data_IF_973450698186
#
_entry.id   IF_973450698186
#
_cell.length_a   1.000
_cell.length_b   1.000
_cell.length_c   1.000
_cell.angle_alpha   90.00
_cell.angle_beta   90.00
_cell.angle_gamma   90.00
#
_symmetry.space_group_name_H-M   'P 1'
#
loop_
_entity.id
_entity.type
_entity.pdbx_description
1 polymer ?
#
# COMPACT_ATOMS: atom_id res chain seq x y z
N UNK A 1 -11.47 -3.39 -27.35
CA UNK A 1 -12.09 -4.14 -26.00
C UNK A 1 -12.37 -3.43 -25.20
N UNK A 2 -11.61 -3.05 -24.29
CA UNK A 2 -11.67 -2.45 -23.03
C UNK A 2 -12.55 -0.81 -23.02
N UNK A 3 -12.42 -0.40 -24.04
CA UNK A 3 -13.43 0.86 -24.79
C UNK A 3 -14.69 0.41 -24.91
N UNK A 4 -15.14 -1.07 -24.67
CA UNK A 4 -16.69 -1.21 -24.99
C UNK A 4 -17.36 -1.58 -23.74
N UNK A 5 -15.38 -2.31 -23.28
CA UNK A 5 -16.53 -2.29 -21.69
C UNK A 5 -16.75 -1.12 -20.95
N UNK A 6 -16.29 -0.42 -20.78
CA UNK A 6 -16.38 0.61 -20.03
C UNK A 6 -17.45 1.73 -20.49
N UNK A 7 -17.69 1.74 -21.90
CA UNK A 7 -19.21 2.02 -22.63
C UNK A 7 -20.11 1.43 -22.32
N UNK A 8 -20.11 0.29 -21.77
CA UNK A 8 -20.90 -0.89 -21.34
C UNK A 8 -21.86 -0.68 -19.77
N UNK A 9 -20.53 -0.37 -19.38
CA UNK A 9 -20.39 -0.87 -17.86
C UNK A 9 -19.29 0.18 -17.12
N UNK A 10 -19.36 1.87 -17.29
CA UNK A 10 -19.08 2.62 -16.71
C UNK A 10 -18.63 2.72 -15.33
N UNK A 11 -19.22 1.69 -13.92
CA UNK A 11 -18.45 1.66 -13.25
C UNK A 11 -18.33 0.23 -12.49
N UNK A 12 -18.11 -0.06 -13.62
CA UNK A 12 -17.18 -1.63 -13.12
C UNK A 12 -15.84 -1.21 -13.13
N UNK A 13 -14.99 -1.51 -11.79
CA UNK A 13 -13.97 -1.77 -11.46
C UNK A 13 -12.99 -2.67 -12.17
N UNK A 14 -11.78 -1.85 -13.16
CA UNK A 14 -10.93 -2.98 -13.89
C UNK A 14 -9.72 -2.82 -12.84
N UNK A 15 -8.87 -4.09 -13.02
CA UNK A 15 -7.81 -3.86 -12.11
C UNK A 15 -6.93 -4.25 -13.29
N UNK A 16 -5.61 -3.52 -13.45
CA UNK A 16 -4.75 -3.87 -14.45
C UNK A 16 -3.75 -5.17 -13.70
N UNK A 17 -3.65 -6.24 -14.52
CA UNK A 17 -2.35 -7.10 -13.39
C UNK A 17 -2.06 -8.11 -14.57
N UNK A 18 -0.39 -8.14 -15.06
CA UNK A 18 0.39 -8.89 -15.61
C UNK A 18 1.52 -9.56 -14.98
N UNK A 19 1.63 -10.36 -14.00
CA UNK A 19 2.52 -10.76 -13.05
C UNK A 19 3.07 -9.64 -12.25
N UNK A 20 2.15 -9.23 -11.97
CA UNK A 20 2.05 -7.53 -10.99
C UNK A 20 2.18 -6.52 -12.13
N UNK A 21 3.10 -5.70 -11.76
CA UNK A 21 2.68 -4.38 -12.74
C UNK A 21 3.40 -4.20 -14.29
N UNK A 22 3.50 -5.95 -15.06
CA UNK A 22 4.18 -5.84 -15.84
C UNK A 22 4.12 -5.29 -17.22
N UNK A 23 2.78 -4.85 -17.16
CA UNK A 23 1.80 -4.19 -18.11
C UNK A 23 1.20 -2.48 -17.78
N UNK A 24 1.85 -1.94 -16.78
CA UNK A 24 1.36 -0.64 -16.16
C UNK A 24 1.94 0.35 -16.86
N UNK A 25 1.41 1.25 -17.40
CA UNK A 25 1.80 2.37 -17.95
C UNK A 25 0.98 3.55 -18.16
N UNK A 26 1.51 4.70 -18.46
CA UNK A 26 0.51 6.02 -18.59
C UNK A 26 -0.58 5.58 -19.33
N UNK A 27 -0.58 4.58 -20.76
CA UNK A 27 -1.35 4.58 -22.14
C UNK A 27 -2.59 3.68 -21.73
N UNK A 28 -2.41 3.11 -20.16
CA UNK A 28 -3.30 1.96 -19.70
C UNK A 28 -3.90 2.73 -18.85
N UNK A 29 -3.82 3.36 -17.74
CA UNK A 29 -4.20 3.64 -16.77
C UNK A 29 -5.85 4.81 -17.17
N UNK A 30 -6.08 4.88 -18.32
CA UNK A 30 -7.73 5.11 -18.98
C UNK A 30 -8.03 4.37 -18.81
N UNK A 31 -7.69 2.83 -18.87
CA UNK A 31 -8.90 2.11 -18.80
C UNK A 31 -8.82 1.06 -17.34
N UNK A 32 -8.30 1.33 -16.82
CA UNK A 32 -8.51 0.70 -15.43
C UNK A 32 -8.44 1.55 -14.52
N UNK A 33 -9.02 1.15 -13.19
CA UNK A 33 -8.78 1.92 -11.89
C UNK A 33 -8.07 1.50 -11.09
N UNK A 34 -6.93 0.61 -11.07
CA UNK A 34 -6.32 0.28 -10.39
C UNK A 34 -5.50 -0.64 -10.97
N UNK A 35 -4.03 -0.74 -10.93
CA UNK A 35 -3.27 -2.04 -11.50
C UNK A 35 -2.55 -2.66 -10.29
N UNK A 36 -1.76 -3.84 -10.16
CA UNK A 36 -1.02 -4.59 -9.12
C UNK A 36 0.08 -4.73 -9.27
N UNK A 37 0.55 -3.80 -7.78
CA UNK A 37 1.84 -3.60 -8.13
C UNK A 37 3.03 -5.10 -8.36
N UNK A 38 2.36 -6.26 -7.63
CA UNK A 38 3.25 -6.89 -7.59
C UNK A 38 3.03 -8.10 -7.10
N UNK A 39 3.21 -9.26 -7.44
CA UNK A 39 2.82 -10.82 -7.15
C UNK A 39 3.56 -10.85 -5.80
N UNK A 40 4.49 -9.99 -5.43
CA UNK A 40 5.27 -10.66 -4.21
C UNK A 40 4.46 -9.31 -2.96
N UNK A 41 3.34 -10.19 -2.52
CA UNK A 41 2.86 -9.49 -1.15
C UNK A 41 3.07 -9.63 0.11
N UNK A 42 5.05 -10.14 0.08
CA UNK A 42 5.47 -9.74 1.60
C UNK A 42 5.68 -8.26 2.02
N UNK A 43 4.97 -7.88 3.47
CA UNK A 43 4.65 -6.47 3.26
C UNK A 43 6.11 -5.83 3.78
N UNK A 44 6.88 -6.66 3.99
CA UNK A 44 8.33 -6.03 4.40
C UNK A 44 8.75 -5.66 2.72
N UNK A 45 8.70 -6.45 1.97
CA UNK A 45 9.47 -5.80 0.02
C UNK A 45 8.13 -5.05 -0.53
N UNK A 46 7.01 -5.10 0.19
CA UNK A 46 5.75 -4.03 -0.36
C UNK A 46 6.31 -2.56 0.27
N UNK A 47 7.15 -2.50 1.01
CA UNK A 47 7.68 -1.07 1.40
C UNK A 47 8.55 -0.69 0.21
N UNK A 48 9.32 -1.20 -0.03
CA UNK A 48 10.38 -0.95 -0.74
C UNK A 48 9.47 -0.65 -2.11
N UNK A 49 8.67 -1.58 -2.91
CA UNK A 49 8.02 -1.59 -3.90
C UNK A 49 7.17 -0.49 -4.03
N UNK A 50 5.97 -0.48 -3.44
CA UNK A 50 5.21 0.27 -3.08
C UNK A 50 5.73 2.41 -3.07
N UNK A 51 7.09 2.20 -2.15
CA UNK A 51 7.96 3.51 -2.14
C UNK A 51 8.42 3.72 -4.01
N UNK A 52 8.89 2.73 -4.81
CA UNK A 52 9.03 2.49 -5.70
C UNK A 52 8.38 3.09 -7.12
N UNK A 53 7.42 2.38 -6.65
CA UNK A 53 6.05 2.77 -7.77
C UNK A 53 5.38 4.14 -7.68
N UNK A 54 5.26 4.83 -6.16
CA UNK A 54 4.73 5.83 -6.30
C UNK A 54 5.85 7.25 -6.63
N UNK A 55 7.18 7.18 -7.62
CA UNK A 55 7.57 8.17 -8.33
C UNK A 55 6.71 8.34 -9.44
N UNK A 56 5.73 7.03 -9.73
CA UNK A 56 5.42 7.02 -10.88
C UNK A 56 3.83 7.03 -11.49
N UNK A 57 3.24 6.41 -10.09
CA UNK A 57 1.89 6.55 -10.34
C UNK A 57 1.26 6.55 -8.93
N UNK A 58 -0.04 7.57 -8.79
CA UNK A 58 -0.55 7.27 -7.47
C UNK A 58 -0.71 6.60 -6.39
N UNK A 59 -0.99 6.85 -5.18
CA UNK A 59 -1.59 5.82 -4.59
C UNK A 59 -3.30 5.38 -5.10
N UNK A 60 -4.13 5.90 -5.50
CA UNK A 60 -5.13 5.59 -5.78
C UNK A 60 -5.61 4.47 -6.64
N UNK A 61 -4.40 4.24 -7.25
CA UNK A 61 -4.12 3.34 -8.76
C UNK A 61 -3.15 2.16 -8.23
N UNK A 62 -3.01 2.30 -7.23
CA UNK A 62 -1.76 1.36 -6.75
C UNK A 62 -2.43 0.37 -5.82
N UNK A 63 -2.96 -0.51 -6.46
CA UNK A 63 -3.69 -1.86 -5.29
C UNK A 63 -2.54 -2.33 -4.19
N UNK A 64 -3.02 -2.21 -3.04
CA UNK A 64 -1.95 -2.66 -1.92
C UNK A 64 -3.16 -3.96 -1.21
N UNK A 65 -2.72 -5.24 -0.94
CA UNK A 65 -3.02 -5.89 -0.45
C UNK A 65 -2.39 -6.26 1.28
N UNK A 66 -3.19 -6.53 2.08
CA UNK A 66 -2.93 -7.92 3.09
C UNK A 66 -3.27 -8.96 2.70
N UNK A 67 -2.08 -9.96 2.98
CA UNK A 67 -1.86 -10.83 2.57
C UNK A 67 -1.52 -11.67 3.55
N UNK A 68 -1.43 -13.66 3.47
CA UNK A 68 -1.52 -14.20 4.78
C UNK A 68 -0.10 -14.11 5.07
N UNK A 69 0.15 -14.74 6.63
CA UNK A 69 1.90 -15.33 7.01
C UNK A 69 1.61 -16.29 7.95
N UNK A 70 2.94 -16.90 7.58
CA UNK A 70 3.85 -16.89 6.67
C UNK A 70 3.17 -16.35 4.96
N UNK A 71 3.96 -15.55 4.57
CA UNK A 71 3.76 -14.98 2.84
C UNK A 71 4.51 -16.57 2.09
N UNK A 72 3.63 -16.63 1.42
CA UNK A 72 3.55 -17.66 0.28
C UNK A 72 5.00 -17.43 -0.40
N UNK A 73 5.44 -16.26 -0.54
CA UNK A 73 7.05 -16.73 -1.66
C UNK A 73 8.24 -16.52 -0.72
N UNK A 74 8.07 -15.17 0.18
CA UNK A 74 8.62 -14.95 0.87
C UNK A 74 9.07 -16.51 2.23
N UNK A 75 8.42 -17.29 2.76
CA UNK A 75 7.70 -17.50 4.01
C UNK A 75 8.14 -16.96 5.16
N UNK A 76 8.30 -15.55 5.27
CA UNK A 76 8.30 -14.59 6.46
C UNK A 76 6.95 -14.45 7.09
N UNK A 77 7.11 -14.50 8.24
CA UNK A 77 6.31 -14.13 9.29
C UNK A 77 5.87 -12.89 9.58
N UNK A 78 5.13 -11.46 9.16
CA UNK A 78 4.66 -10.52 9.86
C UNK A 78 3.79 -10.00 10.64
N UNK A 79 3.92 -9.21 11.76
CA UNK A 79 2.47 -9.11 12.26
C UNK A 79 1.03 -8.64 11.66
N UNK A 80 0.25 -8.53 11.45
CA UNK A 80 -1.08 -8.68 11.15
C UNK A 80 -1.10 -6.45 11.13
N UNK A 81 -0.78 -6.30 12.20
CA UNK A 81 -0.74 -4.47 12.00
C UNK A 81 0.34 -3.91 11.12
N UNK A 82 1.88 -4.37 11.31
CA UNK A 82 2.51 -4.26 10.29
C UNK A 82 2.39 -4.32 8.58
N UNK A 83 1.21 -5.48 8.33
CA UNK A 83 0.73 -5.78 6.74
C UNK A 83 -0.02 -5.12 6.97
N UNK A 84 -1.33 -4.43 7.59
CA UNK A 84 -2.07 -3.49 7.43
C UNK A 84 -1.97 -2.03 7.21
N UNK A 85 -0.52 -1.92 8.05
CA UNK A 85 -0.04 -0.46 7.67
C UNK A 85 0.46 -0.19 6.37
N UNK A 86 1.12 -0.94 5.79
CA UNK A 86 2.16 -1.19 4.47
C UNK A 86 1.21 -0.70 3.64
N UNK A 87 -0.50 -2.19 3.82
CA UNK A 87 -1.53 -2.02 3.12
C UNK A 87 -2.00 -0.81 2.59
N UNK A 88 -2.48 -0.17 3.65
CA UNK A 88 -2.91 1.33 3.84
C UNK A 88 -2.16 2.37 3.25
N UNK A 89 -1.36 2.03 2.70
CA UNK A 89 -0.80 3.44 2.28
C UNK A 89 -0.54 3.41 0.66
N UNK A 90 -1.56 2.63 0.02
CA UNK A 90 -2.10 2.52 -1.29
C UNK A 90 -3.78 2.32 -1.32
N UNK A 91 -3.88 1.59 -2.03
CA UNK A 91 -5.38 1.23 -2.41
C UNK A 91 -5.45 -0.13 -1.82
N UNK A 92 -6.33 -0.37 -0.25
CA UNK A 92 -6.29 -1.27 0.62
C UNK A 92 -6.93 -2.12 -0.26
N UNK A 93 -6.60 -2.83 -0.29
CA UNK A 93 -7.60 -4.73 -0.31
C UNK A 93 -7.08 -5.78 0.61
N UNK A 94 -7.81 -6.76 0.62
CA UNK A 94 -7.62 -8.15 1.58
C UNK A 94 -7.48 -9.14 0.95
N UNK A 95 -6.23 -10.14 0.58
CA UNK A 95 -6.01 -10.86 0.21
C UNK A 95 -5.38 -12.16 1.15
N UNK A 96 -6.67 -12.50 2.12
CA UNK A 96 -6.34 -13.26 3.70
C UNK A 96 -7.64 -13.78 3.37
N UNK A 97 -7.81 -15.21 3.82
CA UNK A 97 -9.04 -16.12 4.07
C UNK A 97 -9.60 -15.99 5.52
N UNK A 98 -10.64 -15.12 5.84
CA UNK A 98 -10.80 -14.62 7.24
C UNK A 98 -11.44 -15.97 7.57
N UNK A 99 -11.61 -17.14 7.09
CA UNK A 99 -11.85 -18.32 7.66
C UNK A 99 -10.43 -18.83 9.05
N UNK A 100 -9.34 -18.49 8.33
CA UNK A 100 -8.36 -18.74 8.96
C UNK A 100 -7.99 -17.92 10.13
N UNK A 101 -8.31 -16.81 10.15
CA UNK A 101 -8.02 -15.31 11.29
C UNK A 101 -8.64 -15.76 12.59
N UNK A 102 -7.64 -15.33 13.50
CA UNK A 102 -8.31 -15.69 15.06
C UNK A 102 -9.39 -14.32 14.90
N UNK A 103 -10.08 -14.43 16.41
CA UNK A 103 -11.15 -13.52 16.62
C UNK A 103 -10.53 -12.50 16.73
N UNK A 104 -9.23 -12.30 17.55
CA UNK A 104 -8.30 -10.91 17.20
C UNK A 104 -7.76 -10.25 16.14
N UNK A 105 -7.40 -11.07 15.17
CA UNK A 105 -7.29 -10.66 13.87
C UNK A 105 -8.24 -10.31 13.42
N UNK A 106 -9.48 -10.59 13.52
CA UNK A 106 -10.47 -10.47 12.75
C UNK A 106 -10.69 -8.93 13.18
N UNK A 107 -11.06 -9.14 14.26
CA UNK A 107 -11.13 -7.37 15.10
C UNK A 107 -10.24 -6.40 15.07
N UNK A 108 -8.85 -6.52 14.59
CA UNK A 108 -7.85 -5.47 13.86
C UNK A 108 -8.17 -5.26 12.69
N UNK A 109 -8.71 -6.78 11.53
CA UNK A 109 -9.32 -6.74 10.17
C UNK A 109 -10.08 -5.60 10.20
N UNK A 110 -10.98 -5.37 11.07
CA UNK A 110 -12.32 -4.50 11.08
C UNK A 110 -11.66 -3.40 11.53
N UNK A 111 -11.26 -2.90 12.41
CA UNK A 111 -10.39 -1.32 13.29
C UNK A 111 -9.91 -1.21 11.72
N UNK A 112 -8.83 -1.64 11.18
CA UNK A 112 -7.51 -1.71 9.84
C UNK A 112 -8.99 -0.48 8.80
N UNK A 113 -10.13 -1.49 8.52
CA UNK A 113 -10.58 -1.09 7.52
C UNK A 113 -11.16 0.29 8.12
N UNK A 114 -11.68 0.35 9.00
CA UNK A 114 -12.90 1.35 9.49
C UNK A 114 -11.59 3.08 9.72
N UNK A 115 -10.48 2.45 9.75
CA UNK A 115 -9.37 3.44 9.81
C UNK A 115 -9.18 4.29 8.49
N UNK A 116 -8.71 2.66 7.65
CA UNK A 116 -8.70 3.50 6.01
C UNK A 116 -9.53 4.48 5.69
N UNK A 117 -11.15 3.70 5.78
CA UNK A 117 -12.00 4.56 5.20
C UNK A 117 -12.17 6.00 5.88
N UNK A 118 -11.68 6.22 6.77
CA UNK A 118 -11.68 7.64 7.43
C UNK A 118 -10.36 8.38 6.23
N UNK A 119 -8.83 7.24 6.24
CA UNK A 119 -8.00 8.33 5.86
C UNK A 119 -7.76 8.08 4.78
N UNK A 120 -8.25 7.43 3.88
CA UNK A 120 -8.68 6.87 2.47
C UNK A 120 -8.87 8.35 1.49
N UNK A 121 -9.45 9.12 1.62
CA UNK A 121 -9.28 10.93 0.88
C UNK A 121 -8.24 11.01 1.08
N UNK A 122 -7.54 11.22 1.79
CA UNK A 122 -5.92 11.98 2.20
C UNK A 122 -4.91 10.77 0.92
N UNK A 123 -5.05 9.92 1.63
CA UNK A 123 -4.19 9.06 0.86
C UNK A 123 -4.47 8.64 -0.45
N UNK A 124 -5.65 8.80 -1.12
CA UNK A 124 -5.57 8.92 -2.86
C UNK A 124 -5.65 10.08 -3.46
N UNK A 125 -6.13 11.11 -2.59
CA UNK A 125 -5.91 12.70 -3.21
C UNK A 125 -5.30 13.80 -3.13
N UNK A 126 -4.63 13.67 -1.24
CA UNK A 126 -3.40 14.08 -1.09
C UNK A 126 -2.26 14.24 -1.51
N UNK A 127 -1.69 15.19 -1.54
CA UNK A 127 -0.09 15.64 -2.30
C UNK A 127 0.99 14.12 -1.37
N UNK A 128 1.50 13.61 -1.69
CA UNK A 128 2.78 13.03 -1.31
C UNK A 128 4.23 13.48 -0.91
N UNK A 129 4.53 13.50 0.05
CA UNK A 129 5.42 13.65 0.76
C UNK A 129 6.64 12.61 0.90
N UNK A 130 7.79 11.95 0.46
CA UNK A 130 8.12 10.86 0.51
C UNK A 130 9.65 11.53 1.72
N UNK A 131 9.59 11.19 3.01
CA UNK A 131 10.56 11.85 3.73
C UNK A 131 11.31 10.88 4.22
N UNK A 132 11.56 9.83 4.62
CA UNK A 132 12.86 8.90 4.69
C UNK A 132 12.71 7.46 3.68
N UNK A 133 13.49 7.59 2.49
CA UNK A 133 13.79 6.30 1.58
C UNK A 133 14.00 5.18 2.04
N UNK A 134 13.38 3.93 1.96
CA UNK A 134 13.88 3.06 2.35
C UNK A 134 15.26 2.29 1.89
N UNK A 135 15.57 3.25 0.68
CA UNK A 135 16.79 2.37 0.13
C UNK A 135 17.58 3.03 0.44
N UNK A 136 17.79 3.95 1.38
CA UNK A 136 19.06 4.83 1.87
C UNK A 136 19.79 4.00 2.91
N UNK A 137 19.10 2.59 3.53
CA UNK A 137 19.88 1.43 4.18
C UNK A 137 20.26 2.00 5.94
N UNK A 138 19.09 3.11 5.77
CA UNK A 138 19.06 3.58 7.52
C UNK A 138 17.53 2.53 8.20
N UNK A 139 17.42 1.57 7.75
CA UNK A 139 16.46 0.45 8.54
C UNK A 139 15.29 1.34 9.31
N UNK A 140 14.48 2.18 8.30
CA UNK A 140 13.14 2.66 8.18
C UNK A 140 12.95 3.26 6.73
N UNK A 141 11.49 3.01 6.73
CA UNK A 141 10.73 4.11 5.35
C UNK A 141 9.25 5.32 6.05
N UNK A 142 9.61 6.06 5.64
CA UNK A 142 8.72 7.18 5.90
C UNK A 142 7.42 8.17 4.65
N UNK A 143 6.63 7.91 4.51
CA UNK A 143 5.68 9.11 3.59
C UNK A 143 4.66 9.96 4.45
N UNK A 144 4.20 10.60 3.97
CA UNK A 144 2.86 11.22 4.06
C UNK A 144 2.30 12.14 2.89
N UNK A 145 1.06 11.70 3.30
CA UNK A 145 -0.03 12.39 2.54
C UNK A 145 -0.76 13.43 3.26
N UNK A 146 -0.53 14.49 2.67
CA UNK A 146 -1.59 15.69 3.12
C UNK A 146 -2.56 16.78 2.10
N UNK A 147 -3.09 16.84 2.68
CA UNK A 147 -4.98 17.46 2.17
C UNK A 147 -4.03 18.73 1.41
N UNK A 148 -4.72 19.16 0.14
CA UNK A 148 -5.13 20.03 -0.83
C UNK A 148 -5.16 20.92 0.61
N UNK A 149 -5.61 21.31 1.10
CA UNK A 149 -5.98 22.60 1.82
C UNK A 149 -4.94 22.40 3.17
N UNK A 150 -4.14 22.14 3.47
CA UNK A 150 -2.50 21.23 4.43
C UNK A 150 -3.57 21.57 5.56
N UNK A 151 -4.97 21.05 6.32
CA UNK A 151 -5.44 20.49 7.43
C UNK A 151 -5.19 19.28 8.09
N UNK A 152 -5.27 18.70 6.99
CA UNK A 152 -4.79 17.01 7.01
C UNK A 152 -3.76 16.41 7.08
N UNK A 153 -3.14 15.27 7.59
CA UNK A 153 -2.08 14.52 7.32
C UNK A 153 -2.10 13.01 7.43
N UNK A 154 -1.53 12.20 6.48
CA UNK A 154 -2.08 10.62 7.29
C UNK A 154 0.05 10.47 7.23
N UNK A 155 0.77 10.09 8.07
CA UNK A 155 1.89 10.22 8.10
C UNK A 155 2.14 8.12 8.86
N UNK A 156 2.92 7.52 7.21
CA UNK A 156 3.36 6.22 7.27
C UNK A 156 4.74 6.02 8.24
N UNK A 157 5.06 5.45 9.12
CA UNK A 157 6.60 4.82 8.91
C UNK A 157 6.48 3.32 9.13
N UNK A 158 7.70 3.35 8.55
CA UNK A 158 8.01 1.67 8.74
C UNK A 158 9.45 1.29 9.23
N UNK A 159 9.26 0.33 10.10
CA UNK A 159 10.87 -0.40 10.34
C UNK A 159 11.40 -1.47 9.81
N UNK A 160 12.22 -1.05 8.58
CA UNK A 160 12.55 -1.87 7.33
C UNK A 160 13.53 -3.17 7.77
N UNK A 161 14.30 -2.75 9.15
CA UNK A 161 15.57 -3.93 9.69
C UNK A 161 15.97 -3.55 10.92
N UNK A 162 15.93 -4.82 11.58
CA UNK A 162 16.15 -4.43 12.88
C UNK A 162 17.76 -4.41 13.25
N UNK A 163 18.45 -3.94 13.73
CA UNK A 163 19.97 -3.87 14.52
C UNK A 163 20.09 -3.96 15.74
N UNK A 164 21.17 -4.82 16.38
CA UNK A 164 21.10 -4.56 17.78
C UNK A 164 21.90 -3.10 18.61
N UNK A 165 21.36 -2.71 19.22
CA UNK A 165 22.10 -1.54 19.92
C UNK A 165 22.10 -0.39 18.67
N UNK A 166 20.96 0.00 17.97
CA UNK A 166 20.38 1.15 17.45
C UNK A 166 19.85 1.75 17.79
N UNK A 167 20.16 3.14 17.48
CA UNK A 167 19.02 3.89 18.07
C UNK A 167 18.34 4.65 16.67
N UNK A 168 16.98 4.36 16.82
CA UNK A 168 16.18 4.96 15.98
C UNK A 168 16.40 6.28 15.20
N UNK A 169 16.47 6.33 13.97
CA UNK A 169 16.79 7.42 13.07
C UNK A 169 16.05 8.71 13.62
N UNK A 170 16.20 10.21 13.76
CA UNK A 170 15.25 11.05 13.74
C UNK A 170 14.43 10.93 12.45
N UNK A 171 13.17 11.33 12.15
CA UNK A 171 12.01 11.58 11.25
C UNK A 171 12.36 13.33 11.05
N UNK A 172 12.84 13.72 9.53
CA UNK A 172 12.58 15.20 9.34
C UNK A 172 10.88 14.94 9.17
N UNK A 173 10.59 15.87 10.17
CA UNK A 173 8.69 16.54 9.42
C UNK A 173 9.16 17.82 8.46
N UNK A 174 9.05 17.99 7.64
CA UNK A 174 9.20 19.05 6.43
C UNK A 174 7.72 20.03 6.71
#
# INVERSE_FOLDING_TARGET
VLQRIRAKYPKLTIQDCASGGGRVNWGTLPYFDEFWTSDNTDALQRVYMQWGTSYFFPAIAMASHISNAPNHQTARTVPLKYRTDVAMSGRLGMEIQPKVLSKDEKAQCRKAIADYKRIRPIVQFGDLYRLQSPYEKKGVASLMYVTDAKDKAVFFWWKTESFCNQHLPRIPMA
#
